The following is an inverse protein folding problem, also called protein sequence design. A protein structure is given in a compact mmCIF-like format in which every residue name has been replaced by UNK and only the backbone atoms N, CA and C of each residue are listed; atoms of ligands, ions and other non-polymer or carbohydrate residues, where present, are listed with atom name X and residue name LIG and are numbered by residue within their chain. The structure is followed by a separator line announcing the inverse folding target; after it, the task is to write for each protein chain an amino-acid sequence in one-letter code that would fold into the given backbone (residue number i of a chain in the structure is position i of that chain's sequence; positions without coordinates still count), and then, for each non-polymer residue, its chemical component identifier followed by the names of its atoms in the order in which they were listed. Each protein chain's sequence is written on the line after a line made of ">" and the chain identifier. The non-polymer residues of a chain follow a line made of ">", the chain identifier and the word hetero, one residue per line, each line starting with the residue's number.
data_IF_754660247463
#
_entry.id   IF_754660247463
#
_cell.length_a   1.000
_cell.length_b   1.000
_cell.length_c   1.000
_cell.angle_alpha   90.00
_cell.angle_beta   90.00
_cell.angle_gamma   90.00
#
_symmetry.space_group_name_H-M   'P 1'
#
loop_
_entity.id
_entity.type
_entity.pdbx_description
1 polymer ?
#
# COMPACT_ATOMS: atom_id res chain seq x y z
N UNK A 1 11.13 21.43 8.09
CA UNK A 1 9.66 21.87 7.89
C UNK A 1 8.95 22.09 6.91
N UNK A 2 7.52 21.16 6.49
CA UNK A 2 6.63 20.72 5.41
C UNK A 2 6.27 22.62 5.04
N UNK A 3 6.17 22.99 3.84
CA UNK A 3 5.78 23.70 2.91
C UNK A 3 4.47 24.02 3.00
N UNK A 4 3.55 24.71 2.54
CA UNK A 4 1.95 24.47 2.89
C UNK A 4 1.40 23.84 1.48
N UNK A 5 1.97 23.80 0.20
CA UNK A 5 2.04 22.88 -0.74
C UNK A 5 1.94 21.33 -0.52
N UNK A 6 3.26 21.42 0.08
CA UNK A 6 3.16 19.58 1.01
C UNK A 6 2.46 19.29 2.34
N UNK A 7 1.75 20.45 2.84
CA UNK A 7 0.77 20.29 3.75
C UNK A 7 -0.35 19.89 3.13
N UNK A 8 -0.70 20.26 1.86
CA UNK A 8 -2.34 19.86 1.52
C UNK A 8 -1.97 18.64 0.50
N UNK A 9 -0.54 18.17 0.20
CA UNK A 9 -0.65 16.81 -0.93
C UNK A 9 -0.51 15.97 0.50
N UNK A 10 0.00 15.93 1.81
CA UNK A 10 0.08 14.81 2.69
C UNK A 10 -1.69 15.13 3.39
N UNK A 11 -2.40 15.63 2.99
CA UNK A 11 -3.55 16.15 3.98
C UNK A 11 -4.40 14.93 2.73
N UNK A 12 -4.13 15.20 1.47
CA UNK A 12 -5.11 14.64 0.37
C UNK A 12 -4.28 13.20 0.62
N UNK A 13 -3.24 12.90 0.81
CA UNK A 13 -2.11 11.24 0.80
C UNK A 13 -3.19 10.78 2.12
N UNK A 14 -3.03 11.18 2.90
CA UNK A 14 -3.42 10.62 4.32
C UNK A 14 -5.10 10.15 4.19
N UNK A 15 -5.79 11.17 3.51
CA UNK A 15 -6.89 11.21 3.45
C UNK A 15 -7.90 9.67 2.42
N UNK A 16 -6.97 9.92 1.42
CA UNK A 16 -6.90 8.64 0.43
C UNK A 16 -6.92 7.38 1.02
N UNK A 17 -5.71 7.39 2.11
CA UNK A 17 -5.69 6.35 2.72
C UNK A 17 -5.64 5.42 3.88
N UNK A 18 -6.61 6.54 4.41
CA UNK A 18 -7.72 6.03 5.50
C UNK A 18 -8.53 4.60 4.73
N UNK A 19 -9.36 5.37 4.04
CA UNK A 19 -10.33 4.11 3.18
C UNK A 19 -9.56 3.04 2.41
N UNK A 20 -8.53 3.17 1.66
CA UNK A 20 -7.33 2.17 1.33
C UNK A 20 -6.91 1.18 2.51
N UNK A 21 -6.93 1.62 3.75
CA UNK A 21 -5.79 0.73 4.39
C UNK A 21 -7.15 0.39 5.21
N UNK A 22 -8.48 0.42 5.27
CA UNK A 22 -9.75 -0.27 6.25
C UNK A 22 -10.00 -1.04 5.51
N UNK A 23 -10.36 -0.57 3.90
CA UNK A 23 -10.83 -1.81 2.79
C UNK A 23 -10.14 -2.56 2.22
N UNK A 24 -8.76 -1.97 2.00
CA UNK A 24 -7.72 -3.28 1.01
C UNK A 24 -6.98 -3.62 1.88
N UNK A 25 -5.90 -3.08 2.47
CA UNK A 25 -5.23 -3.32 3.60
C UNK A 25 -5.36 -4.67 4.26
N UNK A 26 -6.65 -4.20 4.84
CA UNK A 26 -7.66 -5.04 6.52
C UNK A 26 -7.85 -6.54 5.16
N UNK A 27 -7.82 -6.79 3.60
CA UNK A 27 -8.57 -7.66 2.82
C UNK A 27 -7.46 -8.45 2.88
N UNK A 28 -5.93 -8.30 3.17
CA UNK A 28 -4.27 -9.12 3.45
C UNK A 28 -4.46 -9.95 4.26
N UNK A 29 -4.98 -9.17 5.73
CA UNK A 29 -4.86 -9.66 6.98
C UNK A 29 -6.17 -10.78 7.17
N UNK A 30 -7.12 -10.29 6.47
CA UNK A 30 -8.43 -10.97 7.12
C UNK A 30 -8.90 -12.10 6.31
N UNK A 31 -8.12 -12.60 5.00
CA UNK A 31 -8.13 -13.28 3.99
C UNK A 31 -9.12 -13.51 3.36
N UNK A 32 -9.71 -11.85 3.57
CA UNK A 32 -10.91 -11.48 2.45
C UNK A 32 -12.52 -12.62 2.92
N UNK A 33 -12.21 -12.90 4.27
CA UNK A 33 -13.47 -13.87 4.53
C UNK A 33 -14.76 -12.76 5.40
N UNK A 34 -14.59 -11.89 5.79
CA UNK A 34 -14.79 -11.07 6.81
C UNK A 34 -15.02 -9.30 5.71
N UNK A 35 -14.57 -9.39 4.55
CA UNK A 35 -15.10 -8.46 4.05
C UNK A 35 -16.72 -8.59 3.47
N UNK A 36 -17.31 -7.24 3.25
CA UNK A 36 -18.45 -6.84 2.25
C UNK A 36 -18.35 -7.40 0.62
N UNK A 37 -19.57 -8.16 0.35
CA UNK A 37 -18.99 -8.66 -0.97
C UNK A 37 -18.85 -7.25 -2.49
N UNK A 38 -19.30 -6.42 -2.19
CA UNK A 38 -18.58 -4.89 -2.64
C UNK A 38 -17.13 -5.18 -2.79
N UNK A 39 -16.33 -5.34 -1.46
CA UNK A 39 -15.20 -5.04 -1.01
C UNK A 39 -14.34 -6.05 -1.64
N UNK A 40 -14.79 -6.96 -1.58
CA UNK A 40 -14.28 -8.01 -2.18
C UNK A 40 -14.31 -8.42 -3.67
N UNK A 41 -15.76 -7.73 -4.54
CA UNK A 41 -15.39 -7.50 -5.72
C UNK A 41 -14.70 -6.40 -6.45
N UNK A 42 -14.10 -5.64 -5.34
CA UNK A 42 -13.35 -4.63 -6.38
C UNK A 42 -11.78 -5.01 -6.10
N UNK A 43 -11.62 -5.36 -4.80
CA UNK A 43 -10.35 -6.23 -4.69
C UNK A 43 -10.26 -7.32 -6.12
N UNK A 44 -10.82 -8.11 -5.88
CA UNK A 44 -10.53 -8.94 -6.94
C UNK A 44 -10.34 -8.57 -8.38
N UNK A 45 -10.92 -7.79 -8.67
CA UNK A 45 -11.44 -6.38 -10.15
C UNK A 45 -9.94 -5.78 -10.36
N UNK A 46 -9.10 -4.93 -8.81
CA UNK A 46 -8.09 -4.81 -8.63
C UNK A 46 -6.84 -5.22 -9.29
N UNK A 47 -6.82 -6.89 -8.42
CA UNK A 47 -5.96 -7.68 -8.22
C UNK A 47 -5.52 -8.67 -9.62
N UNK A 48 -6.93 -9.08 -10.24
CA UNK A 48 -6.36 -8.90 -11.67
C UNK A 48 -6.17 -8.39 -12.55
N UNK A 49 -7.16 -6.77 -12.96
CA UNK A 49 -6.70 -5.81 -13.76
C UNK A 49 -4.67 -5.57 -13.74
N UNK A 50 -4.41 -5.58 -12.66
CA UNK A 50 -3.08 -5.33 -12.30
C UNK A 50 -2.15 -6.06 -12.40
N UNK A 51 -2.95 -7.74 -12.17
CA UNK A 51 -1.71 -8.54 -11.93
C UNK A 51 -0.93 -8.49 -10.85
N UNK A 52 -1.70 -7.86 -9.72
CA UNK A 52 -1.43 -7.76 -8.34
C UNK A 52 -1.34 -8.82 -7.36
N UNK A 53 -0.27 -9.42 -7.85
CA UNK A 53 0.17 -11.14 -6.99
C UNK A 53 0.65 -10.96 -5.46
N UNK A 54 0.34 -9.79 -5.03
CA UNK A 54 0.80 -9.48 -3.46
C UNK A 54 -0.54 -9.25 -2.91
N UNK A 55 -1.32 -8.78 -3.54
CA UNK A 55 -2.91 -8.85 -2.76
C UNK A 55 -3.60 -10.16 -3.24
N UNK A 56 -2.98 -10.67 -4.41
CA UNK A 56 -3.65 -11.62 -4.64
C UNK A 56 -3.38 -13.06 -3.57
N UNK A 57 -2.20 -13.15 -3.34
CA UNK A 57 -1.49 -14.41 -2.96
C UNK A 57 -1.26 -14.00 -1.19
N UNK A 58 -0.74 -12.74 -1.42
CA UNK A 58 -0.68 -12.08 0.62
C UNK A 58 0.03 -12.98 1.12
N UNK A 59 1.68 -12.87 0.85
CA UNK A 59 2.51 -13.45 1.76
C UNK A 59 2.68 -13.03 2.85
N UNK A 60 3.17 -13.45 4.27
CA UNK A 60 3.16 -13.57 5.37
C UNK A 60 3.65 -12.17 5.86
N UNK A 61 4.77 -11.99 5.07
CA UNK A 61 5.97 -10.58 5.57
C UNK A 61 4.85 -9.19 5.14
N UNK A 62 3.84 -9.50 4.18
CA UNK A 62 3.02 -8.30 3.51
C UNK A 62 2.17 -8.13 4.67
N UNK A 63 1.37 -9.57 5.20
CA UNK A 63 0.05 -9.83 6.42
C UNK A 63 1.02 -8.89 7.69
N UNK A 64 2.51 -8.82 7.75
CA UNK A 64 2.83 -8.35 9.12
C UNK A 64 3.38 -6.67 8.65
N UNK A 65 3.80 -6.62 7.69
CA UNK A 65 3.46 -5.10 7.32
C UNK A 65 2.36 -4.33 7.79
N UNK A 66 0.78 -5.05 6.91
CA UNK A 66 -0.20 -4.52 6.80
C UNK A 66 -0.71 -4.38 8.30
N UNK A 67 -0.41 -5.67 9.69
CA UNK A 67 -0.69 -5.43 10.66
C UNK A 67 -0.21 -4.21 11.33
N UNK A 68 1.52 -3.63 11.22
CA UNK A 68 1.90 -2.57 11.74
C UNK A 68 1.32 -1.40 11.47
N UNK A 69 0.82 -1.52 10.29
CA UNK A 69 -0.43 -0.57 9.16
C UNK A 69 -1.11 -0.15 10.15
N UNK A 70 -1.98 -0.98 10.33
CA UNK A 70 -3.06 -0.86 11.10
C UNK A 70 -3.24 -0.39 12.54
N UNK A 71 -2.34 -0.69 12.75
CA UNK A 71 -1.65 0.04 14.55
C UNK A 71 -1.31 1.06 15.09
N UNK A 72 -0.33 1.54 13.58
CA UNK A 72 0.66 2.50 13.59
C UNK A 72 0.43 3.33 12.65
N UNK A 73 -0.05 3.57 11.52
CA UNK A 73 0.11 4.37 10.63
C UNK A 73 -1.43 4.73 10.42
N UNK A 74 -2.47 3.76 10.34
CA UNK A 74 -4.16 4.05 10.36
C UNK A 74 -4.49 5.28 11.54
N UNK A 75 -3.97 5.07 12.85
CA UNK A 75 -4.11 6.04 13.66
C UNK A 75 -3.57 7.32 13.70
N UNK A 76 -2.22 7.39 12.81
CA UNK A 76 -1.45 8.73 12.49
C UNK A 76 -2.85 9.49 11.21
N UNK A 77 -2.58 8.82 10.38
CA UNK A 77 -3.90 9.07 9.20
C UNK A 77 -4.96 10.00 10.00
N UNK A 78 -5.62 9.26 10.89
CA UNK A 78 -6.85 9.64 11.37
C UNK A 78 -6.38 11.65 12.29
N UNK A 79 -5.00 11.46 12.86
CA UNK A 79 -4.51 12.33 13.32
C UNK A 79 -4.34 13.57 12.67
N UNK A 80 -3.58 13.26 11.42
CA UNK A 80 -3.27 14.04 10.51
C UNK A 80 -4.40 14.73 9.67
N UNK A 81 -5.49 14.30 9.38
CA UNK A 81 -6.60 14.70 8.74
C UNK A 81 -7.53 15.50 9.17
N UNK A 82 -7.92 15.28 10.88
CA UNK A 82 -8.69 16.04 11.54
C UNK A 82 -8.04 17.12 12.25
N UNK A 83 -6.56 16.53 12.62
CA UNK A 83 -6.09 17.96 13.40
C UNK A 83 -4.98 18.63 12.34
N UNK A 84 -4.24 18.42 11.14
CA UNK A 84 -3.34 18.57 11.04
C UNK A 84 -2.24 17.78 10.85
N UNK A 85 -1.53 18.31 9.83
CA UNK A 85 -0.25 17.32 9.49
C UNK A 85 1.04 18.25 11.06
N UNK A 86 0.75 18.85 10.96
CA UNK A 86 1.63 20.18 11.67
C UNK A 86 1.62 20.17 12.96
N UNK A 87 0.52 19.29 13.19
CA UNK A 87 0.21 19.39 14.96
C UNK A 87 0.88 17.86 15.42
N UNK A 88 1.76 16.82 14.60
CA UNK A 88 2.24 15.64 14.35
C UNK A 88 3.65 15.96 14.93
N UNK A 89 4.40 15.53 15.72
CA UNK A 89 6.30 15.95 15.76
C UNK A 89 6.25 15.16 14.73
N UNK A 90 7.69 15.98 14.51
CA UNK A 90 8.67 15.36 13.17
C UNK A 90 9.09 14.02 13.11
N UNK A 91 9.50 13.34 14.62
CA UNK A 91 9.88 12.43 14.83
C UNK A 91 8.79 11.24 14.37
N UNK A 92 7.90 11.88 14.54
CA UNK A 92 6.53 10.79 14.08
C UNK A 92 6.28 10.73 12.57
N UNK A 93 6.97 11.61 12.35
CA UNK A 93 5.93 11.81 10.72
C UNK A 93 7.77 11.35 9.70
N UNK A 94 9.35 10.92 10.68
CA UNK A 94 10.27 10.62 10.51
C UNK A 94 9.74 8.89 10.36
N UNK A 95 9.69 8.91 11.34
CA UNK A 95 9.27 6.81 11.87
C UNK A 95 7.77 6.67 10.98
N UNK A 96 7.44 7.20 10.69
CA UNK A 96 6.05 6.59 9.66
C UNK A 96 6.86 6.76 8.35
N UNK A 97 7.56 7.69 7.79
CA UNK A 97 8.26 7.89 6.34
C UNK A 97 9.71 6.74 6.62
N UNK A 98 9.60 6.74 7.22
CA UNK A 98 10.51 5.23 7.27
C UNK A 98 10.02 3.89 7.64
N UNK A 99 8.96 3.39 8.16
CA UNK A 99 8.27 2.26 8.11
C UNK A 99 7.34 2.04 6.61
N UNK A 100 6.34 3.19 6.33
CA UNK A 100 6.12 3.04 5.29
C UNK A 100 6.50 2.85 3.83
N UNK A 101 7.97 3.92 3.92
CA UNK A 101 8.78 3.78 2.73
C UNK A 101 9.42 2.64 2.72
N UNK A 102 9.79 2.16 3.90
CA UNK A 102 10.75 1.22 3.64
C UNK A 102 9.83 -0.28 3.35
N UNK A 103 8.31 -0.74 3.59
CA UNK A 103 7.29 -1.58 3.72
C UNK A 103 7.02 -1.62 1.95
N UNK A 104 7.01 -0.24 1.49
CA UNK A 104 6.46 -0.01 -0.03
C UNK A 104 7.62 -0.52 -0.62
N UNK A 105 9.22 0.22 -0.47
CA UNK A 105 10.38 -0.07 -0.72
C UNK A 105 10.62 -1.65 -1.21
N UNK A 106 10.78 -2.68 -0.17
CA UNK A 106 10.13 -3.65 -0.30
C UNK A 106 9.28 -4.40 -1.10
N UNK A 107 8.08 -4.24 -1.00
CA UNK A 107 6.96 -4.51 -2.18
C UNK A 107 7.63 -4.37 -3.73
N UNK A 108 7.95 -2.87 -3.91
CA UNK A 108 8.92 -2.83 -5.39
C UNK A 108 10.00 -3.65 -5.50
N UNK A 109 11.07 -3.70 -4.81
CA UNK A 109 12.17 -5.34 -4.66
C UNK A 109 11.35 -6.29 -5.45
N UNK A 110 10.22 -6.63 -4.44
CA UNK A 110 9.44 -8.31 -4.81
C UNK A 110 8.35 -8.28 -6.04
N UNK A 111 8.40 -7.32 -6.55
CA UNK A 111 7.43 -7.13 -8.19
C UNK A 111 8.89 -7.06 -8.83
N UNK A 112 10.14 -6.56 -9.11
CA UNK A 112 11.21 -6.28 -9.35
C UNK A 112 11.78 -7.84 -9.75
N UNK A 113 12.20 -8.49 -8.93
CA UNK A 113 12.39 -10.08 -8.75
C UNK A 113 11.65 -11.01 -8.41
N UNK A 114 10.34 -10.92 -7.91
CA UNK A 114 9.67 -11.92 -7.91
C UNK A 114 8.11 -12.27 -8.31
N UNK A 115 7.93 -10.53 -9.20
CA UNK A 115 6.64 -10.63 -10.12
C UNK A 115 5.90 -12.03 -10.82
N UNK A 116 5.27 -12.42 -10.90
CA UNK A 116 4.22 -13.49 -11.56
C UNK A 116 2.95 -13.44 -11.41
N UNK A 117 2.36 -14.08 -12.41
CA UNK A 117 0.87 -14.37 -12.34
C UNK A 117 0.45 -15.39 -10.87
N UNK A 118 -0.90 -14.78 -10.12
CA UNK A 118 -1.39 -15.21 -9.12
C UNK A 118 -1.70 -16.19 -9.74
N UNK A 119 -2.03 -17.63 -8.50
CA UNK A 119 -2.84 -19.18 -8.45
C UNK A 119 -4.29 -18.69 -9.81
N UNK A 120 -5.05 -17.96 -8.90
CA UNK A 120 -6.34 -17.60 -8.59
C UNK A 120 -6.69 -17.05 -9.80
N UNK A 121 -6.05 -16.41 -10.83
CA UNK A 121 -6.39 -15.28 -11.82
C UNK A 121 -7.01 -16.27 -12.97
N UNK A 122 -8.06 -15.67 -12.84
CA UNK A 122 -9.41 -16.50 -13.90
C UNK A 122 -8.72 -15.77 -15.27
N UNK A 123 -8.57 -15.01 -15.91
CA UNK A 123 -7.89 -14.30 -17.51
C UNK A 123 -6.63 -15.23 -17.86
N UNK A 124 -5.72 -16.51 -17.15
CA UNK A 124 -4.52 -16.12 -17.94
C UNK A 124 -4.61 -18.01 -16.71
N UNK A 125 -3.96 -18.80 -17.69
CA UNK A 125 -3.86 -20.00 -17.66
C UNK A 125 -2.47 -20.85 -17.50
N UNK A 126 -1.97 -19.64 -17.20
CA UNK A 126 -0.33 -20.11 -16.64
C UNK A 126 0.08 -19.99 -15.02
N UNK A 127 -0.21 -20.46 -13.95
CA UNK A 127 0.04 -19.94 -12.56
C UNK A 127 1.59 -19.77 -12.35
N UNK A 128 2.32 -19.05 -11.41
CA UNK A 128 3.44 -18.64 -11.00
C UNK A 128 4.63 -18.19 -12.68
N UNK A 129 3.36 -18.23 -13.62
CA UNK A 129 4.86 -17.43 -14.33
C UNK A 129 5.34 -15.91 -14.28
N UNK A 130 6.46 -15.93 -14.97
CA UNK A 130 6.78 -14.45 -14.26
C UNK A 130 6.16 -13.47 -14.60
N UNK A 131 5.79 -12.39 -14.64
CA UNK A 131 5.44 -11.27 -15.44
C UNK A 131 6.33 -10.81 -16.42
N UNK A 132 5.79 -10.53 -17.87
CA UNK A 132 6.77 -9.62 -18.44
C UNK A 132 7.06 -8.26 -18.06
N UNK A 133 8.36 -8.03 -18.41
CA UNK A 133 8.87 -6.58 -17.84
C UNK A 133 7.51 -5.58 -18.02
N UNK A 134 6.74 -5.10 -19.06
CA UNK A 134 5.68 -3.92 -18.88
C UNK A 134 4.94 -4.11 -17.74
N UNK A 135 4.29 -5.75 -17.63
CA UNK A 135 3.58 -5.65 -16.35
C UNK A 135 3.88 -5.13 -15.10
N UNK A 136 5.29 -5.84 -15.15
CA UNK A 136 6.28 -5.42 -13.65
C UNK A 136 6.60 -4.10 -13.54
N UNK A 137 6.55 -3.01 -14.53
CA UNK A 137 6.15 -1.96 -14.59
C UNK A 137 5.22 -1.01 -14.20
N UNK A 138 4.65 -1.71 -14.74
CA UNK A 138 2.43 -1.04 -14.80
C UNK A 138 2.57 -1.40 -13.11
N UNK A 139 2.95 -2.44 -12.74
CA UNK A 139 2.69 -2.49 -11.09
C UNK A 139 3.85 -2.04 -10.20
N UNK A 140 5.32 -2.02 -10.76
CA UNK A 140 5.49 -1.23 -9.66
C UNK A 140 5.37 0.44 -10.14
N UNK A 141 5.09 0.69 -10.72
CA UNK A 141 4.62 2.28 -11.06
C UNK A 141 3.41 2.84 -10.12
N UNK A 142 2.19 1.71 -9.93
CA UNK A 142 1.22 1.74 -9.06
C UNK A 142 1.71 2.01 -7.51
N UNK A 143 2.55 0.89 -6.93
CA UNK A 143 3.32 0.88 -5.68
C UNK A 143 4.07 2.14 -5.65
N UNK A 144 4.49 3.09 -6.06
CA UNK A 144 5.80 4.24 -6.46
C UNK A 144 5.26 5.29 -5.76
N UNK A 145 3.92 6.09 -5.58
CA UNK A 145 3.39 6.79 -4.74
C UNK A 145 3.69 6.66 -3.30
N UNK A 146 3.26 5.32 -3.00
CA UNK A 146 3.57 4.93 -1.83
C UNK A 146 4.74 4.43 -1.03
N UNK A 147 6.10 4.53 -1.96
CA UNK A 147 7.20 4.40 -1.54
C UNK A 147 7.96 6.51 -0.98
N UNK A 148 7.47 6.93 -2.75
CA UNK A 148 8.30 8.49 -2.67
C UNK A 148 7.80 9.30 -1.96
N UNK A 149 6.14 9.50 -1.37
CA UNK A 149 5.77 10.12 -0.61
C UNK A 149 5.89 9.86 0.77
N UNK A 150 5.79 8.94 1.58
CA UNK A 150 6.40 8.52 2.57
C UNK A 150 8.12 8.66 2.91
N UNK A 151 9.04 8.40 1.66
CA UNK A 151 10.28 8.39 2.08
C UNK A 151 10.64 10.40 1.99
N UNK A 152 10.10 10.61 1.72
CA UNK A 152 10.66 12.62 1.42
C UNK A 152 9.98 12.97 3.21
N UNK A 153 9.01 12.66 3.84
CA UNK A 153 8.93 13.11 5.32
C UNK A 153 10.47 12.60 5.98
N UNK A 154 11.21 11.61 5.46
CA UNK A 154 12.46 11.28 6.37
C UNK A 154 13.53 13.01 6.01
N UNK A 155 13.17 13.32 5.43
CA UNK A 155 13.91 14.64 5.03
C UNK A 155 13.08 15.62 5.24
N UNK A 156 12.21 15.85 6.55
CA UNK A 156 11.89 17.62 7.36
C UNK A 156 12.88 18.48 8.09
#
# INVERSE_FOLDING_TARGET
>A
MLTDFEQTIYWWYFLIHIPISIFIDTSIITEGRTLHPIFKKAINWHTVENNDYLVGERPKWLQFFVWTEMFYQLPLFFIAVLYGTTTIPETFLKLYGLLAGGSSLWCLIDIVFNGHYFLLNPKKHTPRRALPIMAKLKLALFYFPYFLLPTRLLFL
#
